data_IF_540875523929
#
_entry.id   IF_540875523929
#
_cell.length_a   1.000
_cell.length_b   1.000
_cell.length_c   1.000
_cell.angle_alpha   90.00
_cell.angle_beta   90.00
_cell.angle_gamma   90.00
#
_symmetry.space_group_name_H-M   'P 1'
#
loop_
_entity.id
_entity.type
_entity.pdbx_description
1 polymer ?
#
# COMPACT_ATOMS: atom_id res chain seq x y z
N UNK A 1 -37.94 -65.51 25.84
CA UNK A 1 -38.14 -64.78 25.18
C UNK A 1 -36.71 -63.96 24.99
N UNK A 2 -35.64 -64.63 24.18
CA UNK A 2 -33.97 -64.17 24.18
C UNK A 2 -33.92 -63.72 22.99
N UNK A 3 -33.80 -62.41 23.62
CA UNK A 3 -33.39 -61.32 22.65
C UNK A 3 -31.79 -61.78 22.09
N UNK A 4 -31.71 -61.67 20.84
CA UNK A 4 -31.09 -62.09 20.15
C UNK A 4 -29.67 -61.47 20.17
N UNK A 5 -28.90 -60.86 21.13
CA UNK A 5 -27.73 -59.58 20.76
C UNK A 5 -26.53 -59.93 19.75
N UNK A 6 -26.62 -60.44 18.49
CA UNK A 6 -25.47 -60.66 17.78
C UNK A 6 -25.62 -60.26 15.97
N UNK A 7 -26.28 -58.75 16.26
CA UNK A 7 -25.65 -57.87 15.18
C UNK A 7 -24.76 -57.11 15.36
N UNK A 8 -23.67 -57.46 16.03
CA UNK A 8 -22.23 -56.29 15.56
C UNK A 8 -21.75 -56.40 15.05
N UNK A 9 -22.28 -55.94 13.88
CA UNK A 9 -21.57 -54.91 12.65
C UNK A 9 -20.23 -54.80 12.84
N UNK A 10 -19.62 -56.01 12.81
CA UNK A 10 -17.76 -55.85 12.65
C UNK A 10 -17.08 -54.42 11.40
N UNK A 11 -17.29 -53.42 12.00
CA UNK A 11 -16.31 -52.22 11.06
C UNK A 11 -15.33 -53.10 10.10
N UNK A 12 -15.34 -53.48 8.57
CA UNK A 12 -14.64 -53.70 8.01
C UNK A 12 -13.59 -52.99 7.41
N UNK A 13 -12.31 -53.28 7.75
CA UNK A 13 -10.92 -53.10 8.10
C UNK A 13 -11.04 -51.59 6.93
N UNK A 14 -11.25 -51.67 5.58
CA UNK A 14 -11.37 -50.73 4.52
C UNK A 14 -12.35 -49.96 4.69
N UNK A 15 -13.20 -50.08 5.91
CA UNK A 15 -13.85 -48.56 5.99
C UNK A 15 -13.69 -47.91 7.12
N UNK A 16 -12.64 -48.67 8.09
CA UNK A 16 -11.81 -47.46 8.40
C UNK A 16 -10.93 -46.72 7.66
N UNK A 17 -10.15 -47.99 6.74
CA UNK A 17 -9.21 -46.95 5.96
C UNK A 17 -9.96 -45.94 4.79
N UNK A 18 -11.03 -46.25 4.93
CA UNK A 18 -11.65 -45.02 4.14
C UNK A 18 -12.26 -43.67 4.33
N UNK A 19 -12.22 -44.07 6.02
CA UNK A 19 -12.62 -42.90 6.92
C UNK A 19 -11.40 -42.21 7.57
N UNK A 20 -10.26 -43.20 7.14
CA UNK A 20 -8.62 -42.01 7.79
C UNK A 20 -8.50 -41.46 6.34
N UNK A 21 -9.04 -41.95 4.83
CA UNK A 21 -8.42 -41.23 4.00
C UNK A 21 -9.47 -39.82 3.79
N UNK A 22 -10.72 -39.96 4.12
CA UNK A 22 -11.47 -39.14 3.91
C UNK A 22 -11.17 -37.89 4.79
N UNK A 23 -10.55 -38.12 6.00
CA UNK A 23 -10.36 -37.26 7.14
C UNK A 23 -8.85 -36.71 6.85
N UNK A 24 -8.02 -37.10 6.06
CA UNK A 24 -6.61 -36.81 6.02
C UNK A 24 -6.98 -35.37 4.69
N UNK A 25 -7.68 -36.08 3.82
CA UNK A 25 -7.99 -35.11 2.88
C UNK A 25 -8.53 -33.82 2.89
N UNK A 26 -9.38 -34.22 4.11
CA UNK A 26 -10.38 -32.76 5.06
C UNK A 26 -9.40 -32.20 5.46
N UNK A 27 -8.52 -32.61 6.68
CA UNK A 27 -7.22 -31.37 7.44
C UNK A 27 -6.71 -30.61 6.31
N UNK A 28 -6.11 -31.64 5.01
CA UNK A 28 -5.07 -30.93 4.02
C UNK A 28 -6.06 -29.85 3.43
N UNK A 29 -7.12 -29.98 2.82
CA UNK A 29 -8.34 -28.97 2.35
C UNK A 29 -8.29 -27.64 3.50
N UNK A 30 -8.65 -28.10 4.60
CA UNK A 30 -8.82 -26.98 5.41
C UNK A 30 -7.48 -26.01 5.83
N UNK A 31 -6.13 -26.45 5.70
CA UNK A 31 -4.49 -26.12 5.37
C UNK A 31 -4.32 -25.23 4.67
N UNK A 32 -4.97 -25.61 3.21
CA UNK A 32 -5.21 -25.21 1.93
C UNK A 32 -5.66 -23.53 2.10
N UNK A 33 -6.91 -23.49 2.94
CA UNK A 33 -7.73 -22.46 2.68
C UNK A 33 -7.42 -21.57 3.74
N UNK A 34 -6.33 -22.16 4.75
CA UNK A 34 -6.07 -21.17 6.11
C UNK A 34 -5.02 -20.10 5.09
N UNK A 35 -3.90 -21.60 4.48
CA UNK A 35 -2.66 -20.58 3.96
C UNK A 35 -3.06 -19.18 2.58
N UNK A 36 -4.22 -19.91 2.25
CA UNK A 36 -4.75 -18.86 0.84
C UNK A 36 -5.34 -17.36 1.67
N UNK A 37 -6.13 -17.59 2.79
CA UNK A 37 -6.88 -16.33 3.82
C UNK A 37 -5.44 -15.75 4.19
N UNK A 38 -4.36 -16.27 4.46
CA UNK A 38 -3.11 -15.44 5.66
C UNK A 38 -2.59 -14.42 3.85
N UNK A 39 -2.84 -15.08 2.94
CA UNK A 39 -1.92 -14.40 1.65
C UNK A 39 -2.94 -13.19 1.71
N UNK A 40 -4.77 -13.50 1.08
CA UNK A 40 -5.87 -12.65 1.00
C UNK A 40 -5.40 -11.61 2.26
N UNK A 41 -5.15 -11.83 3.52
CA UNK A 41 -5.03 -10.46 4.72
C UNK A 41 -4.38 -9.90 4.50
N UNK A 42 -2.37 -10.35 4.22
CA UNK A 42 -1.40 -9.52 3.79
C UNK A 42 -1.52 -8.96 2.77
N UNK A 43 -2.23 -9.56 1.40
CA UNK A 43 -2.86 -8.41 0.58
C UNK A 43 -3.29 -7.08 0.93
N UNK A 44 -4.46 -7.76 1.45
CA UNK A 44 -5.59 -6.49 1.89
C UNK A 44 -4.75 -5.08 2.83
N UNK A 45 -3.94 -5.76 3.87
CA UNK A 45 -3.19 -5.02 4.79
C UNK A 45 -2.01 -4.04 3.84
N UNK A 46 -1.57 -5.03 3.29
CA UNK A 46 -0.49 -4.19 1.85
C UNK A 46 -1.54 -2.87 1.39
N UNK A 47 -2.53 -3.26 0.91
CA UNK A 47 -3.45 -2.51 0.09
C UNK A 47 -3.91 -0.94 0.84
N UNK A 48 -4.48 -1.79 2.09
CA UNK A 48 -4.87 -0.41 2.91
C UNK A 48 -3.59 0.99 3.27
N UNK A 49 -2.61 -0.09 3.60
CA UNK A 49 -1.37 0.81 3.57
C UNK A 49 -1.03 1.64 2.91
N UNK A 50 -0.70 1.24 1.66
CA UNK A 50 -0.90 1.76 -0.01
C UNK A 50 -1.82 3.08 -0.06
N UNK A 51 -2.97 2.31 0.36
CA UNK A 51 -4.11 3.82 0.16
C UNK A 51 -3.83 4.69 1.50
N UNK A 52 -3.46 4.79 2.31
CA UNK A 52 -3.57 5.78 3.72
C UNK A 52 -2.47 6.74 3.27
N UNK A 53 -1.25 5.70 2.91
CA UNK A 53 -0.14 6.78 2.41
C UNK A 53 0.10 7.79 1.17
N UNK A 54 -1.14 6.54 0.05
CA UNK A 54 -1.15 7.80 -1.06
C UNK A 54 -2.38 8.93 -0.47
N UNK A 55 -3.14 9.00 -0.06
CA UNK A 55 -3.75 10.09 0.79
C UNK A 55 -3.49 10.43 1.30
N UNK A 56 -2.59 10.42 2.14
CA UNK A 56 -1.45 11.48 2.74
C UNK A 56 -0.77 12.19 1.73
N UNK A 57 -0.36 11.68 1.24
CA UNK A 57 0.19 12.49 -0.11
C UNK A 57 -0.59 13.10 -0.75
N UNK A 58 -1.82 13.03 -1.40
CA UNK A 58 -2.70 13.90 -1.81
C UNK A 58 -3.39 15.06 -1.46
N UNK A 59 -3.90 14.45 -0.12
CA UNK A 59 -3.75 15.67 0.64
C UNK A 59 -2.80 16.91 1.09
N UNK A 60 -1.89 16.75 1.47
CA UNK A 60 -0.62 17.53 1.28
C UNK A 60 -0.47 17.97 -0.04
N UNK A 61 -0.62 17.90 -1.05
CA UNK A 61 -0.24 18.20 -2.48
C UNK A 61 -1.60 19.22 -2.67
N UNK A 62 -2.87 18.81 -2.35
CA UNK A 62 -4.00 19.41 -2.14
C UNK A 62 -3.77 20.72 -1.52
N UNK A 63 -3.47 20.71 -0.36
CA UNK A 63 -3.07 21.95 0.93
C UNK A 63 -2.30 22.77 -0.22
N UNK A 64 -0.64 22.29 -0.21
CA UNK A 64 0.35 23.23 -0.77
C UNK A 64 -0.37 23.34 -2.17
N UNK A 65 -1.26 23.09 -2.88
CA UNK A 65 -1.21 23.76 -4.42
C UNK A 65 -2.89 25.17 -4.04
N UNK A 66 -3.40 24.52 -3.08
CA UNK A 66 -4.31 25.81 -2.52
C UNK A 66 -3.46 26.99 -1.84
N UNK A 67 -2.53 26.63 -0.94
CA UNK A 67 -1.79 27.86 -0.36
C UNK A 67 -1.22 28.45 -1.39
N UNK A 68 -0.36 28.18 -2.13
CA UNK A 68 0.26 28.75 -3.67
C UNK A 68 -0.53 29.39 -4.42
N UNK A 69 -1.52 28.68 -4.68
CA UNK A 69 -2.75 29.17 -5.62
C UNK A 69 -3.08 30.71 -5.24
N UNK A 70 -3.19 30.93 -3.94
CA UNK A 70 -3.67 32.03 -3.18
C UNK A 70 -2.88 33.22 -3.09
N UNK A 71 -1.09 32.86 -3.04
CA UNK A 71 -0.34 33.73 -3.46
C UNK A 71 -0.42 34.35 -4.77
N UNK A 72 -0.49 33.52 -5.76
CA UNK A 72 -0.39 34.13 -7.32
C UNK A 72 -0.46 32.85 -8.32
N UNK A 73 -0.53 32.99 -9.78
CA UNK A 73 -0.15 32.08 -10.59
C UNK A 73 0.69 31.70 -10.34
N UNK A 74 1.97 32.17 -10.66
CA UNK A 74 3.57 32.32 -10.58
C UNK A 74 3.80 31.19 -9.90
N UNK A 75 3.56 31.93 -8.32
CA UNK A 75 3.64 30.94 -7.37
C UNK A 75 3.23 29.65 -7.22
N UNK A 76 2.05 29.11 -7.99
CA UNK A 76 1.67 28.36 -8.10
C UNK A 76 2.48 27.29 -9.28
N UNK A 77 2.39 28.28 -10.39
CA UNK A 77 3.34 27.32 -11.14
C UNK A 77 4.55 27.00 -10.72
N UNK A 78 5.21 28.09 -10.51
CA UNK A 78 6.68 27.91 -9.72
C UNK A 78 7.15 26.43 -8.65
N UNK A 79 5.56 26.39 -7.63
CA UNK A 79 5.40 25.07 -6.84
C UNK A 79 5.05 23.52 -7.90
N UNK A 80 4.63 24.09 -8.69
CA UNK A 80 3.96 22.25 -9.82
C UNK A 80 5.81 22.02 -10.12
N UNK A 81 6.70 23.07 -11.21
CA UNK A 81 7.50 22.84 -12.01
C UNK A 81 8.70 22.39 -10.98
N UNK A 82 9.05 23.29 -9.76
CA UNK A 82 9.78 22.81 -9.00
C UNK A 82 10.01 21.55 -8.18
N UNK A 83 8.57 20.96 -8.33
CA UNK A 83 8.18 19.44 -7.82
C UNK A 83 8.60 18.45 -8.99
N UNK A 84 8.17 18.75 -10.59
CA UNK A 84 7.85 17.94 -11.42
C UNK A 84 9.71 17.50 -11.53
N UNK A 85 10.32 18.65 -11.21
CA UNK A 85 11.95 18.86 -11.68
C UNK A 85 12.82 18.31 -10.61
N UNK A 86 11.94 17.64 -9.99
CA UNK A 86 12.56 17.37 -8.44
C UNK A 86 13.70 18.37 -7.71
N UNK A 87 13.33 19.53 -7.55
CA UNK A 87 14.03 20.71 -6.89
C UNK A 87 13.40 21.04 -5.58
N UNK A 88 12.08 20.72 -5.74
CA UNK A 88 11.09 20.91 -4.39
C UNK A 88 10.77 19.39 -3.97
N UNK A 89 10.95 19.49 -2.55
CA UNK A 89 10.47 18.10 -1.81
C UNK A 89 8.67 18.23 -0.86
N UNK A 90 7.65 17.45 -0.84
CA UNK A 90 6.59 17.27 -0.29
C UNK A 90 7.18 17.15 1.32
N UNK A 91 7.30 18.31 2.22
CA UNK A 91 7.48 17.84 3.90
C UNK A 91 5.82 16.87 4.00
N UNK A 92 6.55 16.30 5.46
CA UNK A 92 5.39 14.79 5.91
C UNK A 92 4.34 15.60 6.33
N UNK A 93 3.26 15.36 6.45
CA UNK A 93 2.00 16.48 7.13
C UNK A 93 2.58 15.59 9.12
N UNK A 94 2.90 14.75 9.19
CA UNK A 94 3.59 13.88 10.68
C UNK A 94 5.19 13.76 10.49
N UNK A 95 5.87 14.26 10.49
CA UNK A 95 7.79 14.05 10.54
C UNK A 95 8.19 12.47 11.58
N UNK A 96 7.29 12.78 12.57
CA UNK A 96 7.19 11.98 14.11
C UNK A 96 6.82 10.67 13.71
N UNK A 97 6.31 10.34 12.73
CA UNK A 97 5.84 9.31 12.09
C UNK A 97 6.69 8.19 10.72
N UNK A 98 7.69 9.41 10.11
CA UNK A 98 8.26 8.65 9.22
C UNK A 98 9.58 8.70 9.13
N UNK A 99 10.40 8.17 8.81
CA UNK A 99 11.91 7.87 9.24
C UNK A 99 12.80 7.69 7.59
N UNK A 100 13.35 8.54 7.29
CA UNK A 100 14.92 9.88 8.10
C UNK A 100 14.31 10.82 7.71
N UNK A 101 13.21 11.09 6.64
CA UNK A 101 13.31 12.17 6.11
C UNK A 101 12.07 13.39 6.50
N UNK A 102 12.06 15.14 6.48
CA UNK A 102 11.03 15.59 7.31
C UNK A 102 9.93 15.27 5.91
N UNK A 103 10.83 15.31 4.66
CA UNK A 103 10.33 15.62 3.75
C UNK A 103 9.55 14.16 2.96
N UNK A 104 8.40 13.88 2.50
CA UNK A 104 7.28 13.15 2.35
C UNK A 104 7.96 12.49 0.52
N UNK A 105 8.52 13.32 -0.42
CA UNK A 105 9.39 13.60 -1.44
C UNK A 105 10.48 14.14 -1.42
N UNK A 106 11.13 13.57 -1.45
CA UNK A 106 12.94 13.92 -2.00
C UNK A 106 13.44 14.53 -3.52
N UNK A 107 14.43 15.78 -3.78
CA UNK A 107 15.03 15.92 -4.59
C UNK A 107 15.93 15.18 -5.37
N UNK A 108 15.20 15.09 -7.10
CA UNK A 108 16.75 14.64 -7.38
C UNK A 108 17.23 12.77 -8.05
N UNK A 109 15.70 12.53 -7.74
CA UNK A 109 15.19 10.72 -7.76
C UNK A 109 13.68 10.63 -8.01
N UNK A 110 13.40 9.80 -9.31
CA UNK A 110 11.82 9.62 -9.36
C UNK A 110 11.85 7.84 -8.62
N UNK A 111 12.43 8.04 -7.65
CA UNK A 111 12.46 6.62 -6.60
C UNK A 111 12.94 7.04 -5.34
N UNK A 112 11.42 7.16 -4.27
CA UNK A 112 11.67 7.63 -2.84
C UNK A 112 11.40 6.48 -2.05
N UNK A 113 11.69 6.07 -1.31
CA UNK A 113 11.67 4.69 -0.26
C UNK A 113 11.22 5.49 0.95
N UNK A 114 10.24 5.06 1.69
CA UNK A 114 10.14 5.40 2.58
C UNK A 114 10.03 4.33 3.63
N UNK A 115 10.26 4.46 4.70
CA UNK A 115 10.41 3.60 5.99
C UNK A 115 9.76 3.92 7.06
N UNK A 116 8.33 3.86 7.50
CA UNK A 116 8.08 3.96 8.79
C UNK A 116 8.86 4.26 10.06
N UNK A 117 8.82 4.85 10.54
CA UNK A 117 9.25 5.01 11.61
C UNK A 117 9.45 4.10 13.28
N UNK A 118 7.57 4.12 13.37
CA UNK A 118 7.18 3.24 14.02
C UNK A 118 7.93 1.45 14.26
N UNK A 119 8.07 1.89 12.48
CA UNK A 119 8.78 0.26 12.27
C UNK A 119 10.02 -0.23 12.75
N UNK A 120 11.02 0.81 12.83
CA UNK A 120 11.88 1.32 13.60
C UNK A 120 12.56 0.72 15.16
N UNK A 121 11.44 1.20 16.01
CA UNK A 121 11.34 1.25 16.81
C UNK A 121 10.74 -0.45 17.25
N UNK A 122 10.19 -1.35 16.33
CA UNK A 122 9.85 -2.69 16.15
C UNK A 122 11.50 -3.27 16.32
N UNK A 123 11.95 -3.01 15.61
CA UNK A 123 13.76 -4.00 16.04
C UNK A 123 13.87 -4.07 17.29
N UNK A 124 13.63 -3.25 18.27
CA UNK A 124 13.92 -3.77 19.78
C UNK A 124 13.11 -4.73 20.43
N UNK A 125 11.62 -5.06 19.36
CA UNK A 125 10.91 -5.41 20.51
C UNK A 125 10.78 -7.28 19.55
N UNK A 126 11.08 -7.18 18.17
CA UNK A 126 11.05 -8.87 17.57
C UNK A 126 9.46 -8.55 16.69
N UNK A 127 8.89 -7.07 16.20
CA UNK A 127 7.89 -6.32 15.22
C UNK A 127 8.77 -6.56 13.89
N UNK A 128 7.71 -6.92 12.53
CA UNK A 128 8.19 -6.95 11.29
C UNK A 128 8.06 -5.36 10.95
N UNK A 129 9.10 -5.18 10.52
CA UNK A 129 9.12 -4.14 9.77
C UNK A 129 8.67 -3.61 8.55
N UNK A 130 7.47 -3.11 8.13
CA UNK A 130 6.88 -2.94 7.50
C UNK A 130 7.31 -1.54 6.24
N UNK A 131 7.67 -1.58 4.97
CA UNK A 131 8.26 -0.13 4.36
C UNK A 131 7.47 0.00 3.28
N UNK A 132 7.29 1.19 2.84
CA UNK A 132 6.29 1.89 1.52
C UNK A 132 7.43 2.32 0.60
N UNK A 133 7.51 1.64 -0.73
CA UNK A 133 8.13 1.98 -1.66
C UNK A 133 7.06 2.79 -2.71
N UNK A 134 7.81 4.13 -3.25
CA UNK A 134 6.99 4.86 -4.34
C UNK A 134 7.76 5.80 -5.41
N UNK A 135 6.96 5.50 -6.41
CA UNK A 135 7.45 6.26 -7.59
C UNK A 135 6.37 7.02 -8.03
N UNK A 136 6.70 8.78 -7.90
CA UNK A 136 5.77 9.59 -8.64
C UNK A 136 6.46 10.66 -9.33
N UNK A 137 4.98 10.44 -10.63
CA UNK A 137 5.12 10.74 -11.80
C UNK A 137 4.66 11.99 -11.77
N UNK A 138 4.92 13.46 -12.25
CA UNK A 138 4.43 14.59 -12.54
C UNK A 138 3.88 15.14 -13.70
N UNK A 139 3.40 15.47 -14.16
CA UNK A 139 2.35 15.95 -15.93
C UNK A 139 2.22 17.47 -16.31
N UNK A 140 2.80 18.28 -16.24
CA UNK A 140 2.12 19.70 -16.49
C UNK A 140 1.95 19.72 -18.09
N UNK A 141 0.21 20.12 -17.85
CA UNK A 141 -0.50 20.06 -19.54
C UNK A 141 -0.48 21.60 -19.56
N UNK A 142 -0.01 22.39 -20.21
CA UNK A 142 0.09 23.83 -20.88
C UNK A 142 -1.40 24.08 -21.62
N UNK A 143 -2.12 25.12 -21.57
CA UNK A 143 -2.60 25.89 -22.10
C UNK A 143 -2.31 26.90 -22.62
N UNK A 144 -1.86 27.85 -24.09
CA UNK A 144 -1.41 29.03 -24.58
C UNK A 144 -0.46 29.43 -23.99
N UNK A 145 -0.60 29.55 -22.21
CA UNK A 145 0.44 30.40 -21.48
C UNK A 145 0.36 29.79 -20.17
N UNK A 146 -0.35 29.07 -19.49
CA UNK A 146 0.38 28.99 -18.40
C UNK A 146 -0.52 27.22 -17.91
N UNK A 147 0.29 26.21 -17.03
CA UNK A 147 -0.37 24.83 -16.98
C UNK A 147 -1.69 24.90 -16.23
N UNK A 148 -2.68 24.77 -16.83
CA UNK A 148 -4.23 24.65 -16.21
C UNK A 148 -4.53 23.67 -15.30
N UNK A 149 -3.69 22.82 -15.53
CA UNK A 149 -3.89 21.07 -15.40
C UNK A 149 -2.57 20.20 -14.55
N UNK A 150 -2.43 19.83 -13.88
CA UNK A 150 -0.97 18.94 -13.01
C UNK A 150 -2.04 17.92 -13.04
N UNK A 151 -1.43 16.41 -13.53
CA UNK A 151 -1.53 15.35 -13.57
C UNK A 151 -0.63 14.57 -12.30
N UNK A 152 -0.84 14.11 -11.71
CA UNK A 152 0.28 13.07 -10.55
C UNK A 152 -0.18 12.01 -10.58
N UNK A 153 0.45 10.93 -11.09
CA UNK A 153 0.43 9.07 -10.51
C UNK A 153 1.26 8.93 -9.55
N UNK A 154 0.96 8.48 -8.39
CA UNK A 154 1.58 7.43 -7.52
C UNK A 154 1.28 6.41 -7.54
N UNK A 155 3.14 5.43 -7.97
CA UNK A 155 3.12 4.07 -7.58
C UNK A 155 3.29 3.67 -6.05
N UNK A 156 2.89 2.86 -5.64
CA UNK A 156 3.32 2.72 -4.32
C UNK A 156 3.74 1.04 -4.45
N UNK A 157 5.04 0.43 -3.99
CA UNK A 157 4.44 -0.78 -3.69
C UNK A 157 5.15 -1.20 -2.02
N UNK A 158 4.17 -1.73 -1.43
CA UNK A 158 4.18 -2.28 0.08
C UNK A 158 4.98 -4.08 0.13
N UNK A 159 5.65 -3.66 0.97
CA UNK A 159 6.35 -5.17 1.37
C UNK A 159 7.20 -4.75 2.57
N UNK A 160 8.32 -5.73 2.84
CA UNK A 160 9.34 -6.08 3.19
C UNK A 160 10.66 -5.79 2.46
N UNK A 161 12.28 -5.12 2.97
CA UNK A 161 12.95 -4.67 2.31
C UNK A 161 13.85 -4.96 1.70
N UNK A 162 13.33 -6.75 1.41
CA UNK A 162 13.71 -7.23 0.82
C UNK A 162 12.87 -8.01 -0.40
N UNK A 163 11.72 -7.76 -0.64
CA UNK A 163 10.48 -8.82 -1.51
C UNK A 163 11.61 -8.05 -2.92
N UNK A 164 11.71 -9.00 -4.11
CA UNK A 164 12.00 -8.91 -5.25
C UNK A 164 11.33 -8.94 -6.18
N UNK A 165 10.22 -9.07 -6.16
CA UNK A 165 9.01 -9.26 -6.56
C UNK A 165 8.37 -8.02 -6.35
N UNK A 166 8.03 -6.95 -8.26
CA UNK A 166 7.37 -5.90 -8.27
C UNK A 166 6.00 -6.26 -8.28
N UNK A 167 5.29 -6.92 -7.63
CA UNK A 167 4.01 -7.70 -8.08
C UNK A 167 2.98 -7.08 -7.07
N UNK A 168 2.84 -6.35 -6.52
CA UNK A 168 1.67 -5.15 -5.93
C UNK A 168 1.96 -4.11 -5.70
N UNK A 169 2.59 -3.35 -6.46
CA UNK A 169 2.35 -1.51 -6.96
C UNK A 169 0.61 -1.71 -6.89
N UNK A 170 0.60 -0.44 -6.13
CA UNK A 170 -0.74 0.26 -6.13
C UNK A 170 -0.92 1.72 -6.93
N UNK A 171 -1.60 1.81 -7.98
CA UNK A 171 -1.04 3.34 -8.88
C UNK A 171 -2.26 3.97 -8.48
N UNK A 172 -2.05 5.35 -7.92
CA UNK A 172 -2.71 6.34 -7.67
C UNK A 172 -2.81 7.40 -8.66
N UNK A 173 -3.83 8.52 -8.69
CA UNK A 173 -3.92 9.45 -9.71
C UNK A 173 -4.75 10.57 -8.99
N UNK A 174 -4.28 11.44 -9.22
CA UNK A 174 -5.16 12.90 -8.94
C UNK A 174 -4.62 13.80 -9.97
N UNK A 175 -5.83 15.22 -10.15
CA UNK A 175 -5.78 16.18 -10.60
C UNK A 175 -5.46 17.67 -10.28
N UNK A 176 -5.28 18.33 -10.46
CA UNK A 176 -4.99 19.61 -10.24
C UNK A 176 -4.83 20.88 -10.86
N UNK A 177 -5.95 21.78 -10.43
CA UNK A 177 -6.45 23.00 -11.20
C UNK A 177 -5.94 24.69 -10.77
N UNK A 178 -5.42 25.32 -11.87
CA UNK A 178 -5.51 26.50 -11.25
C UNK A 178 -6.89 26.86 -11.23
N UNK A 179 -7.26 27.58 -10.58
CA UNK A 179 -8.22 28.23 -10.13
C UNK A 179 -8.07 29.46 -9.69
N UNK A 180 -8.44 30.85 -10.53
CA UNK A 180 -8.04 32.05 -9.85
C UNK A 180 -9.44 32.14 -8.70
N UNK A 181 -8.10 32.55 -7.49
CA UNK A 181 -9.70 33.10 -6.07
C UNK A 181 -9.93 34.28 -6.65
N UNK A 182 -11.07 34.74 -6.72
CA UNK A 182 -12.08 36.25 -6.64
C UNK A 182 -11.55 36.97 -5.63
#
# INVERSE_FOLDING_TARGET
MSVNINDKKGFSLIEVTLALVVLSAGVIGILFLLNRSLDATISSTNKIQATVFADSVFSTLCSYSYEMASKGSNEWKSFWLNLAEGESGIPVACPDIWFPSDMLIQTGTHTLVFSNNFVHAAVTTNTSSFAVRYTMEIELVYTDDFPYRVQVSLKVSTGEFEAKSKTDEVCFYSEYFYKSMP
#
